data_IF_586338328195
#
_entry.id   IF_586338328195
#
_cell.length_a   1.000
_cell.length_b   1.000
_cell.length_c   1.000
_cell.angle_alpha   90.00
_cell.angle_beta   90.00
_cell.angle_gamma   90.00
#
_symmetry.space_group_name_H-M   'P 1'
#
loop_
_entity.id
_entity.type
_entity.pdbx_description
1 polymer ?
#
# COMPACT_ATOMS: atom_id res chain seq x y z
N UNK A 1 6.61 -10.80 33.80
CA UNK A 1 7.76 -11.26 32.94
C UNK A 1 8.61 -9.85 32.66
N UNK A 2 10.04 -9.89 32.67
CA UNK A 2 11.00 -8.47 32.24
C UNK A 2 11.75 -9.21 30.89
N UNK A 3 10.75 -7.86 29.85
CA UNK A 3 11.17 -7.62 28.38
C UNK A 3 12.22 -6.52 28.31
N UNK A 4 13.11 -7.18 27.81
CA UNK A 4 14.36 -6.58 27.35
C UNK A 4 14.22 -5.52 26.46
N UNK A 5 14.73 -4.67 26.03
CA UNK A 5 14.35 -3.63 24.73
C UNK A 5 13.25 -2.09 25.49
N UNK A 6 13.87 -1.17 24.67
CA UNK A 6 12.76 -0.44 25.38
C UNK A 6 10.98 -0.18 24.00
N UNK A 7 10.78 -0.21 25.22
CA UNK A 7 9.04 -0.06 25.07
C UNK A 7 8.91 1.30 23.98
N UNK A 8 7.91 0.50 23.45
CA UNK A 8 7.67 1.64 21.78
C UNK A 8 5.64 1.45 22.08
N UNK A 9 5.15 1.97 22.86
CA UNK A 9 4.02 2.12 23.23
C UNK A 9 2.78 3.45 22.31
N UNK A 10 3.80 4.01 21.41
CA UNK A 10 2.88 5.10 20.75
C UNK A 10 3.29 5.00 19.33
N UNK A 11 4.08 3.59 18.58
CA UNK A 11 4.02 3.39 17.43
C UNK A 11 3.12 2.98 16.99
N UNK A 12 1.79 3.52 15.90
CA UNK A 12 0.76 2.94 15.01
C UNK A 12 1.29 1.83 15.04
N UNK A 13 -0.01 0.49 14.63
CA UNK A 13 0.38 -0.87 14.58
C UNK A 13 -0.74 -1.35 13.53
N UNK A 14 -0.34 -2.06 12.48
CA UNK A 14 -1.51 -2.59 11.32
C UNK A 14 -1.00 -3.84 11.54
N UNK A 15 -2.25 -4.79 11.21
CA UNK A 15 -2.29 -6.38 11.20
C UNK A 15 -2.85 -6.33 9.62
N UNK A 16 -1.83 -6.97 8.87
CA UNK A 16 -3.04 -7.64 7.48
C UNK A 16 -3.22 -9.08 7.75
N UNK A 17 -4.96 -9.02 7.50
CA UNK A 17 -5.01 -10.36 6.96
C UNK A 17 -6.06 -10.54 5.69
N UNK A 18 -6.16 -12.13 5.74
CA UNK A 18 -6.70 -12.55 5.13
C UNK A 18 -7.84 -13.78 5.23
N UNK A 19 -8.38 -13.77 4.76
CA UNK A 19 -9.66 -15.63 4.52
C UNK A 19 -8.29 -16.51 5.05
N UNK A 20 -7.02 -16.68 4.44
CA UNK A 20 -6.12 -17.35 4.90
C UNK A 20 -5.60 -17.40 6.47
N UNK A 21 -5.55 -16.43 7.36
CA UNK A 21 -5.20 -16.29 8.62
C UNK A 21 -5.85 -17.45 9.35
N UNK A 22 -5.37 -17.86 10.21
CA UNK A 22 -5.93 -18.70 10.85
C UNK A 22 -5.43 -19.07 12.19
N UNK A 23 -6.10 -19.66 13.41
CA UNK A 23 -5.51 -19.28 14.75
C UNK A 23 -4.79 -18.77 14.71
N UNK A 24 -3.31 -19.43 15.33
CA UNK A 24 -2.21 -18.15 16.16
C UNK A 24 -2.06 -16.89 15.72
N UNK A 25 -2.00 -16.56 13.91
CA UNK A 25 -2.33 -15.82 12.83
C UNK A 25 -3.57 -14.78 13.46
N UNK A 26 -4.43 -15.18 13.99
CA UNK A 26 -5.95 -14.77 14.56
C UNK A 26 -5.68 -14.06 15.99
N UNK A 27 -4.68 -14.85 16.72
CA UNK A 27 -4.66 -14.71 17.93
C UNK A 27 -4.37 -13.28 18.18
N UNK A 28 -3.32 -12.74 17.63
CA UNK A 28 -2.53 -11.40 17.70
C UNK A 28 -3.34 -10.07 17.59
N UNK A 29 -4.01 -10.28 16.28
CA UNK A 29 -4.82 -9.13 15.67
C UNK A 29 -5.98 -9.25 16.56
N UNK A 30 -6.96 -10.02 16.66
CA UNK A 30 -8.00 -10.24 17.75
C UNK A 30 -7.62 -9.60 19.21
N UNK A 31 -6.77 -9.62 19.63
CA UNK A 31 -6.19 -9.66 21.11
C UNK A 31 -5.41 -7.57 20.76
N UNK A 32 -4.97 -7.55 19.84
CA UNK A 32 -4.71 -6.07 19.60
C UNK A 32 -5.94 -4.82 19.39
N UNK A 33 -6.41 -5.82 18.34
CA UNK A 33 -8.02 -4.90 18.06
C UNK A 33 -8.87 -4.18 18.89
N UNK A 34 -9.09 -5.69 19.84
CA UNK A 34 -9.71 -5.27 21.37
C UNK A 34 -9.58 -4.67 22.11
N UNK A 35 -8.13 -4.24 21.92
CA UNK A 35 -7.30 -3.35 23.10
C UNK A 35 -7.35 -1.76 22.48
N UNK A 36 -7.72 -1.78 21.20
CA UNK A 36 -8.09 -0.63 20.24
C UNK A 36 -5.98 -0.21 20.01
N UNK A 37 -5.32 -1.12 20.22
CA UNK A 37 -4.09 -0.79 20.16
C UNK A 37 -3.27 -0.84 18.47
N UNK A 38 -3.79 -1.85 17.57
CA UNK A 38 -3.85 -1.70 16.47
C UNK A 38 -5.08 -1.86 15.33
N UNK A 39 -4.55 -1.75 13.98
CA UNK A 39 -5.34 -1.45 13.28
C UNK A 39 -5.52 -2.78 12.30
N UNK A 40 -6.91 -3.39 12.27
CA UNK A 40 -6.69 -4.64 11.62
C UNK A 40 -7.09 -4.10 10.04
N UNK A 41 -6.51 -4.92 8.64
CA UNK A 41 -6.80 -4.57 7.31
C UNK A 41 -6.47 -5.59 6.65
N UNK A 42 -7.56 -6.07 6.01
CA UNK A 42 -7.64 -7.01 5.08
C UNK A 42 -9.34 -7.74 5.16
N UNK A 43 -8.96 -9.07 4.90
CA UNK A 43 -10.55 -9.79 4.91
C UNK A 43 -10.76 -10.38 6.55
N UNK A 44 -11.74 -10.71 6.68
CA UNK A 44 -12.40 -11.42 7.51
C UNK A 44 -11.40 -12.85 7.71
N UNK A 45 -10.91 -13.45 8.57
CA UNK A 45 -10.51 -14.59 8.74
C UNK A 45 -10.99 -15.58 8.79
N UNK A 46 -10.02 -16.89 8.57
CA UNK A 46 -10.79 -18.08 8.99
C UNK A 46 -11.58 -18.80 10.53
N UNK A 47 -11.45 -18.06 11.40
CA UNK A 47 -11.94 -18.69 12.34
C UNK A 47 -11.50 -19.57 13.35
N UNK A 48 -10.65 -19.87 13.59
CA UNK A 48 -10.15 -20.76 14.01
C UNK A 48 -9.46 -20.70 16.16
N UNK A 49 -10.20 -20.47 16.93
CA UNK A 49 -10.35 -19.63 18.68
C UNK A 49 -9.62 -20.69 19.59
N UNK A 50 -10.45 -22.06 18.78
CA UNK A 50 -10.78 -23.20 19.99
C UNK A 50 -9.11 -24.00 19.81
N UNK A 51 -7.97 -23.98 20.47
CA UNK A 51 -6.99 -25.12 20.79
C UNK A 51 -8.09 -26.60 20.98
N UNK A 52 -6.88 -27.33 20.41
CA UNK A 52 -7.30 -28.80 20.53
C UNK A 52 -5.74 -29.40 21.09
N UNK A 53 -5.97 -30.61 21.39
CA UNK A 53 -5.25 -31.66 21.61
C UNK A 53 -5.48 -33.27 20.71
N UNK A 54 -4.63 -33.84 20.20
CA UNK A 54 -5.05 -34.78 19.40
C UNK A 54 -4.90 -36.03 20.21
N UNK A 55 -5.87 -37.11 20.17
CA UNK A 55 -5.93 -38.27 21.10
C UNK A 55 -6.33 -39.82 20.01
N UNK A 56 -5.47 -40.48 19.96
CA UNK A 56 -5.87 -41.96 19.54
C UNK A 56 -6.88 -42.28 19.83
N UNK A 57 -8.04 -42.13 18.95
CA UNK A 57 -9.43 -43.27 19.78
C UNK A 57 -9.17 -44.82 19.42
N UNK A 58 -8.57 -45.23 18.48
CA UNK A 58 -8.33 -46.63 18.11
C UNK A 58 -7.44 -47.23 17.21
N UNK A 59 -6.60 -48.13 16.60
CA UNK A 59 -5.46 -48.04 15.82
C UNK A 59 -6.04 -47.27 14.38
N UNK A 60 -6.77 -46.92 14.40
CA UNK A 60 -7.69 -46.38 12.72
C UNK A 60 -7.91 -44.86 12.99
N UNK A 61 -8.33 -44.57 14.31
CA UNK A 61 -8.58 -43.35 13.78
C UNK A 61 -8.14 -42.60 15.02
N UNK A 62 -7.37 -40.68 14.82
CA UNK A 62 -6.76 -40.05 15.42
C UNK A 62 -7.79 -38.88 15.58
N UNK A 63 -8.56 -38.13 16.79
CA UNK A 63 -9.12 -37.30 16.96
C UNK A 63 -8.68 -36.00 17.38
N UNK A 64 -8.86 -34.53 16.90
CA UNK A 64 -8.85 -33.84 17.41
C UNK A 64 -9.85 -33.54 18.35
N UNK A 65 -9.93 -32.69 19.89
CA UNK A 65 -10.47 -32.73 20.37
C UNK A 65 -10.21 -31.51 21.41
N UNK A 66 -11.21 -30.46 21.13
CA UNK A 66 -10.82 -29.20 21.47
C UNK A 66 -10.68 -28.90 23.02
N UNK A 67 -9.40 -28.40 23.73
CA UNK A 67 -9.28 -28.26 25.00
C UNK A 67 -9.05 -26.84 25.41
N UNK A 68 -8.77 -25.81 24.93
CA UNK A 68 -8.66 -24.53 25.25
C UNK A 68 -8.91 -23.46 24.35
N UNK A 69 -9.57 -22.47 24.99
CA UNK A 69 -10.22 -21.97 23.77
C UNK A 69 -9.55 -19.69 24.11
N UNK A 70 -9.76 -18.95 23.16
CA UNK A 70 -9.16 -17.83 23.91
C UNK A 70 -10.33 -16.64 23.62
N UNK A 71 -10.83 -16.27 24.45
CA UNK A 71 -11.79 -14.87 24.41
C UNK A 71 -11.16 -13.75 25.01
N UNK A 72 -12.12 -12.30 24.23
CA UNK A 72 -11.90 -11.23 24.86
C UNK A 72 -12.23 -11.23 26.56
N UNK A 73 -11.29 -10.56 27.40
CA UNK A 73 -11.88 -11.03 29.00
C UNK A 73 -12.76 -9.36 29.26
N UNK A 74 -13.45 -9.03 28.62
CA UNK A 74 -14.58 -7.60 28.69
C UNK A 74 -15.41 -8.53 28.15
N UNK A 75 -15.53 -8.57 26.77
CA UNK A 75 -16.48 -9.32 26.33
C UNK A 75 -17.49 -10.80 25.86
N UNK A 76 -16.09 -11.31 26.76
CA UNK A 76 -16.08 -13.49 26.58
C UNK A 76 -16.37 -13.91 25.01
N UNK A 77 -16.06 -12.94 23.97
CA UNK A 77 -16.19 -12.97 22.71
C UNK A 77 -14.99 -13.79 22.38
N UNK A 78 -15.06 -14.63 21.11
CA UNK A 78 -13.76 -14.87 20.72
C UNK A 78 -14.31 -15.22 19.09
N UNK A 79 -13.03 -15.36 18.17
CA UNK A 79 -13.58 -15.33 17.13
C UNK A 79 -13.49 -16.79 15.78
N UNK A 80 -14.31 -17.97 17.07
CA UNK A 80 -14.20 -19.59 16.50
C UNK A 80 -15.53 -18.84 15.70
N UNK A 81 -15.39 -20.12 14.40
CA UNK A 81 -16.61 -19.85 13.11
C UNK A 81 -16.67 -19.04 12.73
N UNK A 82 -16.46 -17.43 13.06
CA UNK A 82 -16.58 -16.24 12.75
C UNK A 82 -15.61 -15.87 12.28
N UNK A 83 -14.45 -16.12 12.58
CA UNK A 83 -12.91 -15.08 11.95
C UNK A 83 -12.93 -13.85 12.50
N UNK A 84 -11.57 -13.27 13.10
CA UNK A 84 -11.66 -11.81 13.39
C UNK A 84 -11.90 -10.50 12.40
N UNK A 85 -13.13 -10.05 12.19
CA UNK A 85 -13.54 -8.75 11.25
C UNK A 85 -12.45 -7.98 11.26
N UNK A 86 -11.94 -7.44 10.18
CA UNK A 86 -11.20 -6.46 10.12
C UNK A 86 -11.86 -5.07 10.15
N UNK A 87 -11.08 -4.05 11.12
CA UNK A 87 -11.29 -2.55 11.21
C UNK A 87 -11.46 -1.65 9.69
N UNK A 88 -10.83 -1.91 8.33
CA UNK A 88 -10.37 -1.57 7.21
C UNK A 88 -10.37 -2.80 6.46
N UNK A 89 -11.76 -3.12 5.96
CA UNK A 89 -12.06 -4.58 5.10
C UNK A 89 -11.98 -4.08 3.44
N UNK A 90 -10.83 -4.88 2.84
CA UNK A 90 -10.26 -4.74 1.44
C UNK A 90 -9.95 -6.34 1.35
N UNK A 91 -9.53 -6.62 -0.16
CA UNK A 91 -8.61 -7.68 -0.48
C UNK A 91 -7.77 -7.94 0.19
N UNK A 92 -7.11 -8.90 0.59
CA UNK A 92 -5.69 -9.03 0.89
C UNK A 92 -4.56 -8.52 -0.11
N UNK A 93 -4.63 -8.99 -0.98
CA UNK A 93 -3.45 -8.42 -2.20
C UNK A 93 -3.85 -6.37 -1.52
N UNK A 94 -4.75 -6.05 -1.63
CA UNK A 94 -4.40 -4.70 -1.48
C UNK A 94 -4.53 -4.25 0.14
N UNK A 95 -4.07 -5.09 0.96
CA UNK A 95 -3.99 -4.47 2.52
C UNK A 95 -2.83 -4.06 2.82
N UNK A 96 -1.97 -4.14 2.44
CA UNK A 96 -0.35 -3.71 2.72
C UNK A 96 -0.52 -2.39 2.18
N UNK A 97 -0.92 -2.42 0.75
CA UNK A 97 -1.14 -0.60 0.50
C UNK A 97 -2.28 0.27 1.40
N UNK A 98 -3.40 -0.95 1.69
CA UNK A 98 -4.54 0.58 2.15
C UNK A 98 -3.78 0.49 3.48
N UNK A 99 -2.86 0.01 4.18
CA UNK A 99 -2.36 0.41 5.74
C UNK A 99 -1.59 0.85 5.13
N UNK A 100 -0.73 1.39 4.17
CA UNK A 100 0.61 2.61 4.16
C UNK A 100 -0.52 3.77 4.17
N UNK A 101 -1.37 3.92 3.44
CA UNK A 101 -2.16 5.08 3.26
C UNK A 101 -2.89 5.15 4.28
N UNK A 102 -3.50 4.65 5.24
CA UNK A 102 -3.89 4.98 6.30
C UNK A 102 -3.40 5.81 7.26
N UNK A 103 -1.75 4.97 7.39
CA UNK A 103 -0.52 5.55 8.19
C UNK A 103 -0.11 6.75 7.76
N UNK A 104 0.07 7.01 6.12
CA UNK A 104 0.43 7.60 5.66
C UNK A 104 -0.60 9.35 5.59
N UNK A 105 -1.87 9.14 5.88
CA UNK A 105 -2.75 10.17 6.08
C UNK A 105 -3.18 10.55 7.62
N UNK A 106 -2.37 9.79 8.52
CA UNK A 106 -2.69 10.15 9.98
C UNK A 106 -1.06 10.92 10.30
N UNK A 107 -0.11 10.49 9.29
CA UNK A 107 1.23 11.05 9.79
C UNK A 107 1.42 12.57 9.11
N UNK A 108 0.83 12.62 7.85
CA UNK A 108 0.29 13.88 6.87
C UNK A 108 -0.41 14.96 8.04
N UNK A 109 -1.44 14.52 8.76
CA UNK A 109 -1.98 15.55 9.98
C UNK A 109 -0.85 15.47 11.11
N UNK A 110 0.11 14.69 11.54
CA UNK A 110 0.20 14.63 12.93
C UNK A 110 1.75 15.52 13.00
N UNK A 111 2.74 15.06 11.73
CA UNK A 111 4.00 15.63 11.64
C UNK A 111 3.87 16.88 10.50
N UNK A 112 3.86 18.35 10.39
CA UNK A 112 3.53 19.16 9.52
C UNK A 112 4.96 19.42 8.98
N UNK A 113 6.00 19.18 9.63
CA UNK A 113 7.35 19.26 9.01
C UNK A 113 7.56 18.80 7.99
N UNK A 114 6.92 17.34 7.97
CA UNK A 114 7.12 16.41 6.47
C UNK A 114 5.85 16.50 5.72
N UNK A 115 4.67 17.26 5.89
CA UNK A 115 3.43 16.89 5.15
C UNK A 115 3.85 17.23 3.36
N UNK A 116 4.55 17.38 3.05
CA UNK A 116 4.88 17.43 1.64
C UNK A 116 5.59 15.91 1.42
N UNK A 117 6.17 15.62 2.19
CA UNK A 117 6.84 14.08 1.32
C UNK A 117 5.76 12.94 2.13
N UNK A 118 5.03 13.47 2.96
CA UNK A 118 3.63 11.89 3.43
C UNK A 118 2.38 12.31 2.09
N UNK A 119 2.15 13.50 1.69
CA UNK A 119 1.14 13.50 0.64
C UNK A 119 2.36 13.15 -0.68
N UNK A 120 2.72 13.52 -1.03
CA UNK A 120 3.79 12.70 -1.87
C UNK A 120 3.64 10.84 -1.98
N UNK A 121 3.65 9.86 -1.08
CA UNK A 121 4.04 9.20 -0.68
C UNK A 121 2.51 8.53 -0.90
N UNK A 122 1.24 9.09 0.25
CA UNK A 122 -0.20 8.77 -0.26
C UNK A 122 -0.83 9.14 -1.34
N UNK A 123 -0.02 10.18 -2.26
CA UNK A 123 -0.61 10.24 -3.87
C UNK A 123 -0.22 9.17 -4.31
N UNK A 124 1.21 8.63 -4.61
CA UNK A 124 1.78 7.39 -4.80
C UNK A 124 1.12 6.10 -4.15
N UNK A 125 0.96 5.61 -3.34
CA UNK A 125 0.21 4.70 -3.27
C UNK A 125 -1.65 4.40 -2.97
N UNK A 126 -2.23 5.84 -3.48
CA UNK A 126 -3.24 5.62 -4.05
C UNK A 126 -3.26 5.74 -5.54
N UNK A 127 -2.71 5.99 -6.02
CA UNK A 127 -2.64 6.11 -7.85
C UNK A 127 -2.52 4.18 -8.01
N UNK A 128 -1.91 3.85 -7.21
CA UNK A 128 -1.58 2.42 -7.24
C UNK A 128 -2.66 1.27 -6.89
N UNK A 129 -3.39 2.20 -6.34
CA UNK A 129 -4.86 1.12 -5.69
C UNK A 129 -6.06 1.13 -6.87
N UNK A 130 -5.89 2.86 -7.54
CA UNK A 130 -7.03 2.81 -8.24
C UNK A 130 -6.95 2.35 -9.65
N UNK A 131 -7.33 2.18 -10.70
CA UNK A 131 -7.77 1.56 -11.70
C UNK A 131 -6.55 2.27 -12.55
N UNK A 132 -6.00 1.22 -13.31
CA UNK A 132 -4.67 1.94 -14.42
C UNK A 132 -5.15 3.15 -15.78
N UNK A 133 -5.02 4.08 -15.36
CA UNK A 133 -5.18 4.95 -16.19
C UNK A 133 -4.62 4.84 -17.71
N UNK A 134 -5.87 4.61 -18.35
CA UNK A 134 -5.08 3.85 -19.96
C UNK A 134 -5.52 5.58 -20.93
N UNK A 135 -4.34 6.06 -21.43
CA UNK A 135 -4.17 6.71 -22.38
C UNK A 135 -3.76 6.63 -23.67
N UNK A 136 -4.81 6.61 -24.32
CA UNK A 136 -5.00 6.87 -26.26
C UNK A 136 -3.61 7.02 -27.02
N UNK A 137 -3.26 5.96 -27.88
CA UNK A 137 -2.11 6.00 -28.65
C UNK A 137 -1.38 7.80 -28.97
N UNK A 138 -2.54 8.40 -29.74
CA UNK A 138 -1.78 10.14 -29.99
C UNK A 138 -1.84 10.43 -28.71
N UNK A 139 -2.42 10.73 -27.85
CA UNK A 139 -1.77 11.23 -26.26
C UNK A 139 -0.67 11.18 -25.97
N UNK A 140 -0.40 9.74 -26.15
CA UNK A 140 1.22 9.16 -25.34
C UNK A 140 1.92 9.27 -26.37
N UNK A 141 1.40 9.26 -28.11
CA UNK A 141 2.84 10.32 -29.07
C UNK A 141 2.61 11.68 -29.05
N UNK A 142 1.86 12.24 -28.53
CA UNK A 142 2.33 13.83 -28.16
C UNK A 142 3.02 13.68 -27.26
N UNK A 143 3.51 13.44 -26.28
CA UNK A 143 4.30 13.40 -25.31
C UNK A 143 6.08 12.88 -25.46
N UNK A 144 6.26 12.36 -26.82
CA UNK A 144 7.63 11.96 -27.55
C UNK A 144 8.14 13.10 -27.73
N UNK A 145 9.30 13.20 -27.32
CA UNK A 145 10.16 14.09 -27.73
C UNK A 145 11.62 14.21 -26.76
N UNK A 146 12.19 15.00 -27.27
CA UNK A 146 13.48 15.77 -26.57
C UNK A 146 12.87 16.98 -25.79
N UNK A 147 13.70 16.85 -24.29
CA UNK A 147 13.73 17.89 -23.15
C UNK A 147 14.82 17.99 -22.43
N UNK A 148 15.77 18.81 -23.30
CA UNK A 148 17.19 19.54 -22.83
C UNK A 148 17.82 18.23 -23.07
N UNK A 149 18.53 17.10 -21.91
CA UNK A 149 19.74 16.22 -21.77
C UNK A 149 18.43 15.19 -21.94
N UNK A 150 17.06 15.03 -21.91
CA UNK A 150 16.20 13.87 -21.35
C UNK A 150 15.30 13.38 -22.97
N UNK A 151 15.12 12.48 -23.13
CA UNK A 151 14.26 12.03 -24.35
C UNK A 151 13.20 11.46 -23.47
N UNK A 152 12.09 11.49 -24.24
CA UNK A 152 10.58 10.75 -23.93
C UNK A 152 10.54 9.80 -25.31
N UNK A 153 10.28 8.29 -25.31
CA UNK A 153 9.81 7.30 -26.27
C UNK A 153 8.72 6.81 -25.60
N UNK A 154 8.07 6.61 -26.75
CA UNK A 154 6.77 5.65 -26.41
C UNK A 154 7.61 3.95 -27.18
N UNK A 155 7.19 3.28 -26.95
CA UNK A 155 7.51 1.28 -26.95
C UNK A 155 6.07 0.62 -26.73
N UNK A 156 5.53 -0.08 -27.18
CA UNK A 156 4.74 -1.06 -26.80
C UNK A 156 3.62 -0.52 -25.65
N UNK A 157 2.89 1.01 -26.29
CA UNK A 157 1.86 1.63 -25.68
C UNK A 157 2.22 2.10 -24.41
N UNK A 158 3.37 2.03 -23.87
CA UNK A 158 4.16 2.73 -23.11
C UNK A 158 5.32 4.08 -22.89
N UNK A 159 5.15 4.85 -22.71
CA UNK A 159 6.22 5.80 -22.41
C UNK A 159 7.55 5.76 -21.55
N UNK A 160 8.14 6.06 -21.54
CA UNK A 160 9.81 5.77 -21.48
C UNK A 160 10.84 7.18 -21.16
N UNK A 161 11.15 7.66 -20.22
CA UNK A 161 12.48 8.97 -19.73
C UNK A 161 13.50 8.13 -20.04
N UNK A 162 14.22 8.57 -21.01
CA UNK A 162 15.74 8.34 -20.90
C UNK A 162 16.13 9.90 -20.36
N UNK A 163 16.97 9.71 -19.48
CA UNK A 163 17.89 10.34 -19.06
C UNK A 163 18.92 9.63 -17.70
N UNK A 164 20.16 10.09 -18.40
CA UNK A 164 21.50 9.60 -17.84
C UNK A 164 22.02 8.22 -17.62
N UNK A 165 21.94 7.96 -19.01
CA UNK A 165 21.74 6.32 -19.64
C UNK A 165 20.81 5.51 -19.50
N UNK A 166 19.87 5.71 -17.97
CA UNK A 166 18.79 5.41 -17.80
C UNK A 166 17.44 5.09 -18.64
N UNK A 167 16.90 4.25 -18.70
CA UNK A 167 15.23 3.96 -19.57
C UNK A 167 14.44 3.82 -18.19
N UNK A 168 13.55 4.62 -18.29
CA UNK A 168 12.61 4.84 -16.92
C UNK A 168 11.25 4.59 -17.42
N UNK A 169 10.27 3.65 -16.84
CA UNK A 169 8.88 3.48 -17.05
C UNK A 169 8.14 4.88 -16.63
N UNK A 170 7.47 5.21 -17.33
CA UNK A 170 6.74 6.33 -16.89
C UNK A 170 5.17 5.99 -16.66
N UNK A 171 4.74 6.03 -15.44
CA UNK A 171 3.23 5.02 -14.73
C UNK A 171 2.34 6.19 -14.88
N UNK A 172 1.27 6.54 -15.47
CA UNK A 172 0.65 7.57 -15.56
C UNK A 172 -0.13 7.24 -14.42
N UNK A 173 -0.54 8.88 -13.50
CA UNK A 173 -1.28 8.86 -12.23
C UNK A 173 -2.57 9.75 -12.78
N UNK A 174 -2.32 10.77 -13.83
CA UNK A 174 -2.80 11.51 -14.52
C UNK A 174 -3.02 11.85 -16.17
N UNK A 175 -3.87 12.29 -16.68
CA UNK A 175 -4.02 12.54 -18.23
C UNK A 175 -2.20 13.17 -18.37
N UNK A 176 -1.66 13.95 -17.41
CA UNK A 176 -0.67 14.31 -17.70
C UNK A 176 0.61 13.78 -17.08
N UNK A 177 0.59 13.76 -15.84
CA UNK A 177 1.25 13.29 -14.51
C UNK A 177 1.52 12.03 -14.47
N UNK A 178 3.31 11.50 -14.60
CA UNK A 178 3.44 9.99 -14.51
C UNK A 178 4.45 10.26 -13.06
N UNK A 179 4.27 8.94 -12.58
CA UNK A 179 5.28 8.46 -11.52
C UNK A 179 6.47 7.54 -12.24
N UNK A 180 7.44 7.13 -11.75
CA UNK A 180 8.70 6.39 -11.83
C UNK A 180 8.57 5.30 -11.04
N UNK A 181 8.49 4.07 -11.54
CA UNK A 181 8.99 3.45 -10.24
C UNK A 181 10.10 3.29 -9.99
N UNK A 182 11.01 3.09 -10.72
CA UNK A 182 12.45 2.79 -10.22
C UNK A 182 13.11 3.98 -9.17
N UNK A 183 12.10 5.23 -9.01
CA UNK A 183 13.14 6.43 -8.56
C UNK A 183 11.43 7.39 -8.00
N UNK A 184 11.00 6.68 -7.11
CA UNK A 184 9.80 7.13 -6.05
C UNK A 184 9.81 8.84 -5.43
N UNK A 185 11.43 9.47 -5.80
CA UNK A 185 11.26 10.73 -5.53
C UNK A 185 11.00 11.15 -6.55
N UNK A 186 10.52 11.28 -7.99
CA UNK A 186 11.04 12.10 -8.99
C UNK A 186 8.93 11.40 -9.87
N UNK A 187 8.17 12.70 -10.24
CA UNK A 187 7.20 12.63 -10.97
C UNK A 187 7.68 13.26 -12.38
N UNK A 188 7.10 13.14 -13.40
CA UNK A 188 7.03 13.61 -14.65
C UNK A 188 5.60 14.24 -14.92
N UNK A 189 5.69 15.78 -15.09
CA UNK A 189 4.06 16.02 -15.43
C UNK A 189 4.46 16.63 -17.05
N UNK A 190 3.61 16.43 -17.87
CA UNK A 190 3.74 17.48 -19.30
C UNK A 190 3.00 18.45 -19.17
N UNK A 191 3.40 19.08 -19.00
CA UNK A 191 2.97 20.84 -19.49
C UNK A 191 2.50 20.96 -20.96
N UNK A 192 1.00 21.70 -21.05
CA UNK A 192 0.41 21.62 -22.20
C UNK A 192 -0.11 23.09 -22.28
N UNK A 193 -0.09 23.79 -23.78
CA UNK A 193 -0.25 24.75 -23.97
C UNK A 193 -1.54 25.03 -24.97
N UNK A 194 -2.75 24.90 -24.88
CA UNK A 194 -3.69 25.28 -25.67
C UNK A 194 -3.72 23.50 -26.31
N UNK A 195 -3.62 22.84 -25.52
CA UNK A 195 -3.92 21.21 -26.40
C UNK A 195 -2.36 20.91 -27.00
N UNK A 196 -1.00 21.28 -26.59
CA UNK A 196 -0.23 20.84 -27.42
C UNK A 196 1.32 20.95 -26.59
N UNK A 197 1.93 20.13 -25.85
CA UNK A 197 3.00 19.65 -25.31
C UNK A 197 3.88 20.64 -25.38
N UNK A 198 4.47 21.76 -24.74
CA UNK A 198 5.52 22.68 -24.61
C UNK A 198 6.55 22.26 -23.99
N UNK A 199 6.70 21.57 -22.84
CA UNK A 199 7.66 21.23 -21.81
C UNK A 199 6.98 19.96 -20.97
N UNK A 200 7.98 19.46 -20.13
CA UNK A 200 8.24 18.45 -19.35
C UNK A 200 8.60 19.40 -17.84
N UNK A 201 7.89 19.22 -17.09
CA UNK A 201 7.71 19.75 -15.40
C UNK A 201 8.57 18.45 -14.73
N UNK A 202 9.57 18.20 -14.18
CA UNK A 202 9.86 17.05 -13.22
C UNK A 202 10.07 17.84 -11.88
N UNK A 203 9.27 17.21 -11.12
CA UNK A 203 8.57 17.35 -9.44
C UNK A 203 9.36 16.20 -8.93
N UNK A 204 9.75 16.87 -7.93
CA UNK A 204 10.62 16.28 -6.43
C UNK A 204 9.59 15.85 -5.65
N UNK A 205 10.23 15.21 -4.57
CA UNK A 205 9.37 14.82 -3.29
C UNK A 205 9.36 16.08 -2.31
N UNK A 206 10.30 16.77 -2.44
CA UNK A 206 10.75 17.59 -1.51
C UNK A 206 10.05 18.81 -2.03
N UNK A 207 9.66 19.08 -2.92
CA UNK A 207 8.78 20.37 -3.61
C UNK A 207 9.30 20.99 -4.50
N UNK A 208 10.67 20.70 -4.62
CA UNK A 208 11.33 21.36 -5.87
C UNK A 208 10.84 20.65 -7.52
N UNK A 209 10.53 21.98 -8.12
CA UNK A 209 10.01 21.23 -9.67
C UNK A 209 11.11 22.13 -10.58
N UNK A 210 11.64 21.90 -12.01
CA UNK A 210 12.05 22.03 -12.91
C UNK A 210 11.40 22.00 -14.22
N UNK A 211 11.41 22.87 -14.79
CA UNK A 211 10.70 23.00 -16.01
C UNK A 211 11.62 22.75 -17.28
N UNK A 212 11.36 21.74 -18.12
CA UNK A 212 12.35 21.40 -19.32
C UNK A 212 11.35 21.67 -20.50
N UNK A 213 11.47 22.73 -21.35
CA UNK A 213 11.29 22.85 -22.56
C UNK A 213 11.50 21.53 -23.55
N UNK A 214 10.18 21.23 -24.43
CA UNK A 214 10.33 20.35 -25.50
C UNK A 214 11.25 21.06 -26.65
N UNK A 215 12.19 20.49 -27.25
CA UNK A 215 12.46 20.95 -28.38
C UNK A 215 11.44 21.04 -29.67
N UNK A 216 11.83 22.09 -30.39
CA UNK A 216 11.12 21.92 -31.44
C UNK A 216 11.40 20.81 -32.97
#
# INVERSE_FOLDING_TARGET
PYINGKRRPHIPLYFLTSNFSFSGAEALPFAFQSLKRAVVVGETTGGGAHAWIGKIATDRFYVHVPNAYSSDPKTKKDWEGVGVKPDIEVPAKDALLRAHIEALEKLAKSDTAKTTLYNWHLETAKSKLEPSIVLDHATLHSYTGEYGSRRVTLENGKLYLHSNGSKLEMLPMSKTLFRIEEVNILRVNMVLEKGIVTAMERRLAFGDSYLVPKAK
#
